data_IF_431120945605
#
_entry.id   IF_431120945605
#
_cell.length_a   1.000
_cell.length_b   1.000
_cell.length_c   1.000
_cell.angle_alpha   90.00
_cell.angle_beta   90.00
_cell.angle_gamma   90.00
#
_symmetry.space_group_name_H-M   'P 1'
#
loop_
_entity.id
_entity.type
_entity.pdbx_description
1 polymer ?
#
# COMPACT_ATOMS: atom_id res chain seq x y z
N UNK A 1 -5.16 -12.69 10.87
CA UNK A 1 -6.76 -12.11 11.37
C UNK A 1 -6.43 -11.01 11.47
N UNK A 2 -7.65 -10.06 11.26
CA UNK A 2 -7.66 -8.56 11.51
C UNK A 2 -7.05 -7.84 12.83
N UNK A 3 -6.29 -7.10 13.52
CA UNK A 3 -5.66 -7.07 14.82
C UNK A 3 -6.12 -6.02 15.44
N UNK A 4 -7.38 -5.55 15.07
CA UNK A 4 -8.21 -4.83 16.23
C UNK A 4 -8.42 -4.77 17.58
N UNK A 5 -8.46 -3.99 18.34
CA UNK A 5 -8.41 -3.85 19.79
C UNK A 5 -9.44 -5.21 20.36
N UNK A 6 -10.71 -4.88 19.85
CA UNK A 6 -12.15 -5.45 20.44
C UNK A 6 -11.69 -7.11 19.94
N UNK A 7 -11.31 -7.36 18.26
CA UNK A 7 -11.12 -8.71 18.01
C UNK A 7 -9.76 -9.54 18.49
N UNK A 8 -9.16 -8.96 19.00
CA UNK A 8 -7.52 -9.40 19.70
C UNK A 8 -8.12 -9.57 21.42
N UNK A 9 -9.11 -8.63 21.76
CA UNK A 9 -9.65 -8.90 23.39
C UNK A 9 -10.64 -10.31 23.65
N UNK A 10 -11.69 -10.46 22.37
CA UNK A 10 -12.30 -11.04 22.44
C UNK A 10 -11.49 -12.93 22.17
N UNK A 11 -10.52 -13.00 21.55
CA UNK A 11 -9.41 -13.83 21.07
C UNK A 11 -8.98 -14.44 22.80
N UNK A 12 -8.25 -13.51 23.14
CA UNK A 12 -7.52 -13.73 24.18
C UNK A 12 -8.34 -14.07 25.25
N UNK A 13 -9.73 -13.90 25.33
CA UNK A 13 -10.64 -14.46 26.59
C UNK A 13 -11.58 -15.81 26.33
N UNK A 14 -12.00 -16.15 24.89
CA UNK A 14 -12.10 -17.15 24.57
C UNK A 14 -11.02 -18.35 24.37
N UNK A 15 -9.93 -17.84 23.97
CA UNK A 15 -8.94 -18.71 23.12
C UNK A 15 -7.77 -18.34 23.61
N UNK A 16 -7.28 -18.51 25.27
CA UNK A 16 -5.96 -17.81 25.66
C UNK A 16 -4.66 -18.69 25.32
N UNK A 17 -4.76 -20.07 25.05
CA UNK A 17 -3.68 -20.62 23.85
C UNK A 17 -3.48 -20.48 22.27
N UNK A 18 -4.47 -19.32 21.49
CA UNK A 18 -4.35 -19.10 20.49
C UNK A 18 -3.71 -18.22 20.11
N UNK A 19 -2.59 -18.43 19.18
CA UNK A 19 -1.47 -17.27 18.22
C UNK A 19 -2.20 -16.33 17.72
N UNK A 20 -1.88 -15.18 17.99
CA UNK A 20 -2.58 -14.09 17.28
C UNK A 20 -1.50 -13.62 16.28
N UNK A 21 -1.69 -13.75 14.87
CA UNK A 21 -0.97 -13.82 13.65
C UNK A 21 -1.65 -12.94 12.65
N UNK A 22 -0.60 -11.78 12.96
CA UNK A 22 -1.05 -10.60 11.66
C UNK A 22 -1.41 -11.52 9.95
N UNK A 23 -2.47 -11.17 9.54
CA UNK A 23 -3.07 -11.76 8.42
C UNK A 23 -2.07 -10.64 7.03
N UNK A 24 -1.09 -11.19 6.00
CA UNK A 24 -0.43 -10.24 5.42
C UNK A 24 -1.72 -9.39 4.33
N UNK A 25 -2.42 -9.84 4.03
CA UNK A 25 -3.59 -9.32 3.22
C UNK A 25 -4.16 -8.03 4.54
N UNK A 26 -4.53 -8.03 5.21
CA UNK A 26 -4.44 -7.28 5.90
C UNK A 26 -3.14 -5.77 6.35
N UNK A 27 -2.08 -6.61 6.05
CA UNK A 27 -0.81 -5.44 6.32
C UNK A 27 -0.45 -4.59 4.87
N UNK A 28 -0.94 -5.65 3.86
CA UNK A 28 -0.88 -4.95 2.71
C UNK A 28 -2.15 -3.97 2.23
N UNK A 29 -3.40 -4.26 2.94
CA UNK A 29 -4.12 -3.73 2.40
C UNK A 29 -4.36 -2.30 3.37
N UNK A 30 -3.70 -1.91 4.46
CA UNK A 30 -3.26 -1.04 5.19
C UNK A 30 -2.12 -0.24 5.12
N UNK A 31 -0.96 -0.42 4.61
CA UNK A 31 0.08 -0.06 3.56
C UNK A 31 0.10 0.53 2.64
N UNK A 32 -1.09 0.34 1.79
CA UNK A 32 -1.35 0.73 0.55
C UNK A 32 -2.62 1.84 1.12
N UNK A 33 -3.20 1.52 1.55
CA UNK A 33 -4.33 2.88 2.25
C UNK A 33 -3.01 4.28 2.57
N UNK A 34 -2.47 3.87 3.46
CA UNK A 34 -1.63 4.83 3.75
C UNK A 34 -0.48 5.17 3.16
N UNK A 35 0.00 4.78 2.08
CA UNK A 35 0.55 5.58 1.16
C UNK A 35 -0.22 6.36 0.18
N UNK A 36 -1.26 6.24 -0.33
CA UNK A 36 -2.51 6.51 -1.11
C UNK A 36 -3.28 7.20 -0.52
N UNK A 37 -3.54 7.80 1.11
CA UNK A 37 -3.26 9.46 1.89
C UNK A 37 -2.09 10.25 2.13
N UNK A 38 -1.28 9.75 1.88
CA UNK A 38 -0.42 10.46 2.15
C UNK A 38 0.16 10.88 0.51
N UNK A 39 0.12 10.40 -0.69
CA UNK A 39 0.16 11.08 -1.81
C UNK A 39 -0.40 11.72 -2.34
N UNK A 40 -1.84 12.02 -1.77
CA UNK A 40 -2.73 12.84 -1.94
C UNK A 40 -2.89 13.98 -0.86
N UNK A 41 -1.85 13.58 0.19
CA UNK A 41 -1.83 15.14 0.89
C UNK A 41 -0.10 16.08 0.68
N UNK A 42 0.48 15.05 -0.22
CA UNK A 42 1.72 15.35 -0.48
C UNK A 42 1.91 16.27 -2.01
N UNK A 43 0.44 16.42 -2.75
CA UNK A 43 0.16 16.97 -3.88
C UNK A 43 -1.21 17.13 -4.25
N UNK A 44 -2.15 18.25 -4.62
CA UNK A 44 -2.84 18.32 -4.98
C UNK A 44 -3.83 18.08 -6.18
N UNK A 45 -2.38 17.71 -6.96
CA UNK A 45 -2.31 17.49 -8.50
C UNK A 45 -2.81 15.90 -8.49
N UNK A 46 -2.35 15.26 -7.53
CA UNK A 46 -2.65 14.10 -7.06
C UNK A 46 -4.37 13.62 -6.55
N UNK A 47 -4.39 14.35 -5.93
CA UNK A 47 -6.28 14.61 -4.98
C UNK A 47 -6.98 15.03 -5.49
N UNK A 48 -6.86 15.52 -6.73
CA UNK A 48 -7.69 15.96 -7.87
C UNK A 48 -7.71 14.73 -9.32
N UNK A 49 -6.77 14.32 -9.07
CA UNK A 49 -6.41 13.27 -10.62
C UNK A 49 -6.69 11.87 -9.95
N UNK A 50 -8.08 11.24 -10.37
CA UNK A 50 -8.07 9.57 -9.83
C UNK A 50 -7.15 8.83 -11.06
N UNK A 51 -6.70 9.02 -12.45
CA UNK A 51 -5.94 8.16 -12.73
C UNK A 51 -4.19 8.38 -12.22
N UNK A 52 -4.04 9.12 -11.94
CA UNK A 52 -2.46 9.02 -11.74
C UNK A 52 -2.90 8.16 -10.08
N UNK A 53 -3.52 8.30 -9.81
CA UNK A 53 -4.05 7.36 -8.18
C UNK A 53 -4.05 6.08 -8.29
N UNK A 54 -4.37 5.99 -9.72
CA UNK A 54 -4.56 4.15 -10.27
C UNK A 54 -3.44 3.77 -10.56
N UNK A 55 -2.58 4.70 -11.54
CA UNK A 55 -0.99 4.39 -11.93
C UNK A 55 -0.08 4.13 -10.49
N UNK A 56 -0.31 5.02 -9.74
CA UNK A 56 0.64 4.69 -8.38
C UNK A 56 0.05 3.05 -7.52
N UNK A 57 -0.99 2.93 -7.08
CA UNK A 57 -1.99 1.92 -6.61
C UNK A 57 -1.26 0.54 -7.41
N UNK A 58 -1.42 0.63 -9.05
CA UNK A 58 -0.80 -0.85 -9.61
C UNK A 58 -0.05 -0.87 -9.60
N UNK A 59 0.18 -2.48 -9.52
CA UNK A 59 1.64 -2.44 -9.66
C UNK A 59 2.11 -2.49 -11.05
N UNK A 60 3.96 -2.38 -10.85
CA UNK A 60 4.48 -1.90 -12.62
C UNK A 60 4.10 -3.32 -13.47
N UNK A 61 4.18 -4.25 -12.95
CA UNK A 61 3.98 -5.21 -13.93
C UNK A 61 2.50 -5.68 -14.89
N UNK A 62 1.80 -4.93 -13.83
CA UNK A 62 0.08 -4.78 -14.66
C UNK A 62 -0.14 -4.13 -15.33
N UNK A 63 1.04 -2.82 -15.54
CA UNK A 63 0.50 -1.45 -16.22
C UNK A 63 1.28 -1.59 -17.95
N UNK A 64 0.46 -1.07 -19.13
CA UNK A 64 0.79 -1.21 -20.16
C UNK A 64 2.19 -0.55 -20.30
N UNK A 65 3.03 -0.22 -21.37
CA UNK A 65 3.87 0.98 -21.61
C UNK A 65 3.56 1.71 -21.46
N UNK A 66 2.57 2.48 -21.93
CA UNK A 66 2.08 3.89 -22.03
C UNK A 66 1.55 4.56 -20.42
N UNK A 67 1.16 3.03 -19.77
CA UNK A 67 0.98 3.77 -18.49
C UNK A 67 2.24 3.82 -17.69
N UNK A 68 2.94 2.80 -17.63
CA UNK A 68 4.17 2.94 -17.12
C UNK A 68 4.99 4.56 -17.25
N UNK A 69 5.13 4.74 -18.37
CA UNK A 69 5.50 6.26 -19.01
C UNK A 69 5.11 7.57 -18.47
N UNK A 70 3.86 7.06 -18.20
CA UNK A 70 2.95 8.55 -17.49
C UNK A 70 3.36 8.40 -16.38
N UNK A 71 3.09 7.50 -15.52
CA UNK A 71 3.65 7.27 -14.28
C UNK A 71 5.10 7.74 -14.13
N UNK A 72 5.81 7.49 -14.31
CA UNK A 72 7.07 7.38 -14.57
C UNK A 72 7.81 9.09 -14.72
N UNK A 73 7.15 9.91 -15.45
CA UNK A 73 7.21 11.37 -15.74
C UNK A 73 6.56 12.01 -14.77
N UNK A 74 5.52 11.29 -14.29
CA UNK A 74 4.85 11.86 -12.78
C UNK A 74 5.78 11.92 -11.78
N UNK A 75 6.52 10.75 -11.42
CA UNK A 75 7.39 10.15 -10.46
C UNK A 75 8.58 11.51 -10.33
N UNK A 76 8.83 11.56 -11.52
CA UNK A 76 10.30 12.15 -11.76
C UNK A 76 9.78 13.75 -11.41
N UNK A 77 8.88 13.96 -11.71
CA UNK A 77 8.26 16.03 -11.18
C UNK A 77 8.08 15.72 -9.79
N UNK A 78 7.66 14.39 -9.04
CA UNK A 78 7.38 14.57 -8.15
C UNK A 78 7.96 13.89 -6.64
N UNK A 79 9.40 14.17 -6.39
CA UNK A 79 10.75 13.10 -5.74
C UNK A 79 9.93 12.58 -4.70
N UNK A 80 9.33 13.44 -4.11
CA UNK A 80 8.91 13.31 -2.98
C UNK A 80 7.76 11.88 -2.68
N UNK A 81 6.76 12.13 -4.09
CA UNK A 81 5.94 10.86 -4.17
C UNK A 81 6.88 9.90 -4.81
N UNK A 82 8.00 10.40 -5.50
CA UNK A 82 8.83 8.68 -5.61
C UNK A 82 9.76 7.90 -4.64
N UNK A 83 10.29 8.87 -3.80
CA UNK A 83 10.75 7.80 -2.23
C UNK A 83 9.74 7.44 -1.78
N UNK A 84 8.02 7.65 -1.73
CA UNK A 84 7.29 6.85 -0.92
C UNK A 84 7.12 5.90 -1.86
N UNK A 85 6.62 5.61 -3.30
CA UNK A 85 6.62 4.57 -4.13
C UNK A 85 7.43 3.40 -4.61
N UNK A 86 8.89 3.55 -4.47
CA UNK A 86 9.46 3.10 -4.73
C UNK A 86 10.16 2.03 -2.95
N UNK A 87 10.09 2.67 -2.12
CA UNK A 87 9.47 2.58 -0.73
C UNK A 87 8.57 1.18 -0.67
N UNK A 88 7.08 1.62 -1.01
CA UNK A 88 5.50 1.05 -1.74
C UNK A 88 6.18 -0.54 -1.98
N UNK A 89 6.89 -0.29 -3.37
CA UNK A 89 7.17 -0.87 -3.74
C UNK A 89 8.16 -2.77 -3.36
N UNK A 90 9.09 -2.43 -3.01
CA UNK A 90 10.21 -2.75 -1.91
C UNK A 90 9.41 -3.35 -0.95
N UNK A 91 8.46 -3.04 0.03
CA UNK A 91 7.48 -3.57 0.78
C UNK A 91 6.73 -4.52 0.24
N UNK A 92 5.69 -4.58 -1.08
CA UNK A 92 5.15 -4.64 -1.12
C UNK A 92 5.79 -6.51 -1.82
N UNK A 93 7.00 -6.29 -2.44
CA UNK A 93 7.88 -7.31 -2.89
C UNK A 93 8.39 -8.13 -1.64
N UNK A 94 9.10 -7.91 -0.63
CA UNK A 94 8.42 -8.96 0.74
C UNK A 94 7.88 -9.32 1.13
N UNK A 95 6.89 -8.27 0.77
CA UNK A 95 5.53 -9.31 1.44
C UNK A 95 4.99 -10.07 0.71
N UNK A 96 5.10 -10.18 -0.30
CA UNK A 96 4.75 -10.91 -1.48
C UNK A 96 5.66 -12.44 -1.65
N UNK A 97 6.50 -12.71 -0.86
CA UNK A 97 7.56 -14.04 -0.91
C UNK A 97 6.70 -14.94 -0.22
N UNK A 98 6.71 -15.85 -1.07
CA UNK A 98 5.28 -16.92 -0.55
C UNK A 98 7.27 -17.55 0.04
N UNK A 99 6.67 -17.96 1.21
CA UNK A 99 7.19 -18.66 2.89
C UNK A 99 6.94 -20.47 2.15
#
# INVERSE_FOLDING_TARGET
MDLSSTYCSIVKKYFPNAKIVADRFHVIRLLQHQCMTTYRELSSKVKSNRGILALLRARPDKLSPQKLHKRDVFLAENPAIDAIYQFQQQLHQLLYIKQ
#
